data_IF_685042301182
#
_entry.id   IF_685042301182
#
_cell.length_a   1.000
_cell.length_b   1.000
_cell.length_c   1.000
_cell.angle_alpha   90.00
_cell.angle_beta   90.00
_cell.angle_gamma   90.00
#
_symmetry.space_group_name_H-M   'P 1'
#
loop_
_entity.id
_entity.type
_entity.pdbx_description
1 polymer ?
#
# COMPACT_ATOMS: atom_id res chain seq x y z
N UNK A 1 5.05 -8.41 -0.45
CA UNK A 1 3.82 -8.71 0.12
C UNK A 1 3.82 -6.98 0.96
N UNK A 2 2.58 -6.31 1.26
CA UNK A 2 2.38 -5.22 2.00
C UNK A 2 1.14 -5.67 3.16
N UNK A 3 1.99 -5.39 4.41
CA UNK A 3 1.26 -5.58 5.36
C UNK A 3 0.75 -4.45 6.45
N UNK A 4 -0.48 -3.89 6.69
CA UNK A 4 -0.56 -2.72 7.30
C UNK A 4 -0.72 -3.46 9.01
N UNK A 5 -0.61 -2.97 10.27
CA UNK A 5 -1.49 -2.98 11.37
C UNK A 5 -1.75 -1.93 11.33
N UNK A 6 -3.26 -2.37 11.61
CA UNK A 6 -4.46 -1.42 11.94
C UNK A 6 -5.81 -1.67 13.47
N UNK A 7 -5.94 -0.20 13.58
CA UNK A 7 -7.04 -0.73 14.71
C UNK A 7 -8.32 0.11 14.17
N UNK A 8 -9.18 -0.67 14.80
CA UNK A 8 -10.75 -0.10 14.25
C UNK A 8 -10.98 1.20 14.77
N UNK A 9 -11.41 2.38 13.86
CA UNK A 9 -11.52 3.23 14.47
C UNK A 9 -10.21 4.18 14.37
N UNK A 10 -9.78 3.62 14.20
CA UNK A 10 -8.15 4.70 13.91
C UNK A 10 -8.23 5.67 12.83
N UNK A 11 -8.56 7.03 12.53
CA UNK A 11 -8.88 7.96 11.69
C UNK A 11 -6.88 7.04 10.67
N UNK A 12 -5.54 7.61 11.06
CA UNK A 12 -4.71 7.55 10.89
C UNK A 12 -4.76 5.99 10.11
N UNK A 13 -5.43 5.02 10.47
CA UNK A 13 -4.87 3.85 9.06
C UNK A 13 -6.05 4.30 8.34
N UNK A 14 -7.22 4.58 8.66
CA UNK A 14 -7.97 4.90 7.68
C UNK A 14 -7.11 6.02 6.41
N UNK A 15 -6.46 6.74 6.40
CA UNK A 15 -5.79 7.51 5.77
C UNK A 15 -4.74 7.27 4.99
N UNK A 16 -4.09 5.75 5.36
CA UNK A 16 -3.46 5.44 4.70
C UNK A 16 -3.80 4.15 3.69
N UNK A 17 -4.97 3.27 4.21
CA UNK A 17 -6.18 2.58 3.41
C UNK A 17 -6.74 3.27 2.46
N UNK A 18 -7.00 4.67 2.31
CA UNK A 18 -7.71 5.48 1.46
C UNK A 18 -6.46 5.81 0.11
N UNK A 19 -5.20 6.19 0.75
CA UNK A 19 -4.10 6.25 -0.35
C UNK A 19 -3.39 4.95 -1.10
N UNK A 20 -3.89 3.59 -0.44
CA UNK A 20 -3.11 2.39 -0.92
C UNK A 20 -4.25 2.45 -2.01
N UNK A 21 -5.70 2.28 -1.71
CA UNK A 21 -7.44 2.35 -2.80
C UNK A 21 -6.69 2.83 -3.58
N UNK A 22 -6.57 4.75 -3.64
CA UNK A 22 -6.35 5.45 -5.19
C UNK A 22 -4.79 4.56 -5.74
N UNK A 23 -4.30 4.08 -4.90
CA UNK A 23 -2.67 3.53 -5.93
C UNK A 23 -3.16 1.92 -6.24
N UNK A 24 -4.34 1.63 -6.11
CA UNK A 24 -4.66 0.42 -6.31
C UNK A 24 -3.87 -0.84 -5.72
N UNK A 25 -3.38 -0.49 -4.42
CA UNK A 25 -2.73 -1.78 -3.75
C UNK A 25 -3.63 -2.34 -2.56
N UNK A 26 -2.61 -3.09 -2.16
CA UNK A 26 -3.65 -4.34 -1.32
C UNK A 26 -2.53 -4.70 -0.45
N UNK A 27 -3.64 -4.58 1.04
CA UNK A 27 -3.02 -4.76 2.11
C UNK A 27 -3.55 -6.11 2.84
N UNK A 28 -2.59 -7.09 3.55
CA UNK A 28 -2.59 -7.55 4.36
C UNK A 28 -2.79 -6.82 5.73
N UNK A 29 -4.32 -6.81 5.85
CA UNK A 29 -4.86 -5.77 6.95
C UNK A 29 -4.64 -6.57 8.48
N UNK A 30 -3.75 -6.47 9.61
CA UNK A 30 -3.71 -6.86 10.60
C UNK A 30 -4.26 -6.27 11.79
N UNK A 31 -5.35 -6.52 12.63
CA UNK A 31 -6.12 -5.80 13.30
C UNK A 31 -5.47 -5.79 14.79
N UNK A 32 -4.62 -5.13 15.40
CA UNK A 32 -4.27 -4.97 16.69
C UNK A 32 -5.29 -5.35 18.49
N UNK A 33 -6.90 -5.72 17.57
CA UNK A 33 -7.73 -6.03 18.54
C UNK A 33 -7.26 -7.02 18.77
N UNK A 34 -7.12 -8.06 18.21
CA UNK A 34 -6.48 -9.54 18.35
C UNK A 34 -5.30 -9.54 19.55
N UNK A 35 -5.03 -9.99 20.16
CA UNK A 35 -3.93 -9.81 20.96
C UNK A 35 -2.36 -10.39 20.38
N UNK A 36 -2.29 -11.54 19.67
CA UNK A 36 -1.73 -12.39 18.70
C UNK A 36 -1.16 -11.25 17.92
N UNK A 37 -1.62 -10.86 17.17
CA UNK A 37 -1.17 -9.55 16.53
C UNK A 37 -1.24 -8.32 17.13
N UNK A 38 -1.56 -8.02 17.91
CA UNK A 38 -0.68 -6.86 18.87
C UNK A 38 0.64 -7.28 19.66
N UNK A 39 0.79 -8.66 19.99
CA UNK A 39 2.35 -8.86 20.66
C UNK A 39 2.99 -9.06 19.20
N UNK A 40 2.85 -9.37 18.04
CA UNK A 40 3.50 -9.72 16.82
C UNK A 40 3.98 -8.25 16.55
N UNK A 41 3.37 -7.02 16.14
CA UNK A 41 3.24 -5.66 16.34
C UNK A 41 4.67 -5.34 17.46
N UNK A 42 4.32 -5.30 18.58
CA UNK A 42 5.24 -5.00 19.45
C UNK A 42 6.68 -5.82 19.31
N UNK A 43 6.45 -6.99 19.06
CA UNK A 43 8.25 -7.80 17.97
C UNK A 43 8.62 -7.24 17.15
N UNK A 44 7.91 -6.67 15.66
CA UNK A 44 8.31 -6.50 15.21
C UNK A 44 8.78 -4.97 15.32
N UNK A 45 8.02 -4.17 15.48
CA UNK A 45 7.74 -2.47 15.88
C UNK A 45 8.57 -1.70 17.19
N UNK A 46 8.38 -2.83 18.19
CA UNK A 46 8.73 -1.94 19.73
C UNK A 46 7.95 -1.65 20.62
N UNK A 47 6.18 -1.23 19.63
CA UNK A 47 5.54 -0.42 20.55
C UNK A 47 3.88 -1.00 19.91
N UNK A 48 3.01 -1.16 20.60
CA UNK A 48 1.58 -1.28 20.42
C UNK A 48 0.88 -0.41 19.32
N UNK A 49 2.07 0.84 18.40
CA UNK A 49 1.27 1.95 18.13
C UNK A 49 0.77 1.48 16.49
N UNK A 50 -0.05 2.10 15.82
CA UNK A 50 -0.57 2.15 14.58
C UNK A 50 -1.00 3.68 13.90
N UNK A 51 -0.62 3.77 12.85
CA UNK A 51 -0.41 2.19 11.98
C UNK A 51 1.02 2.41 11.44
N UNK A 52 1.19 0.77 11.04
CA UNK A 52 2.55 0.13 11.08
C UNK A 52 2.59 -0.40 9.75
N UNK A 53 3.59 -0.21 9.06
CA UNK A 53 3.80 -0.99 7.88
C UNK A 53 4.77 -1.75 7.67
N UNK A 54 4.70 -3.03 7.09
CA UNK A 54 5.72 -3.46 6.62
C UNK A 54 5.39 -4.19 4.99
N UNK A 55 6.44 -3.59 4.80
CA UNK A 55 7.06 -4.05 3.18
C UNK A 55 7.76 -5.28 2.75
N UNK A 56 7.35 -6.37 3.05
CA UNK A 56 8.24 -7.67 3.00
C UNK A 56 9.11 -7.81 1.76
N UNK A 57 8.51 -7.05 0.77
CA UNK A 57 9.49 -7.21 -0.98
C UNK A 57 10.72 -6.35 -0.89
N UNK A 58 10.90 -5.45 -0.09
CA UNK A 58 11.61 -4.32 0.07
C UNK A 58 12.17 -3.91 1.21
N UNK A 59 11.85 -4.97 2.59
CA UNK A 59 12.34 -5.19 3.94
C UNK A 59 12.50 -3.95 4.62
N UNK A 60 11.14 -3.17 4.86
CA UNK A 60 11.08 -2.05 5.28
C UNK A 60 10.01 -1.95 6.02
N UNK A 61 9.86 -1.57 7.26
CA UNK A 61 8.98 -1.68 8.33
C UNK A 61 9.02 -0.19 9.05
N UNK A 62 7.73 0.83 8.80
CA UNK A 62 7.84 2.25 9.48
C UNK A 62 6.31 2.42 10.17
N UNK A 63 6.69 3.57 10.73
CA UNK A 63 5.39 3.87 11.92
C UNK A 63 4.54 5.60 11.08
N UNK A 64 4.00 6.11 11.63
CA UNK A 64 3.43 7.47 11.34
C UNK A 64 2.83 7.39 10.08
N UNK A 65 1.33 7.80 9.99
CA UNK A 65 0.69 7.67 8.91
C UNK A 65 1.07 8.47 7.70
N UNK A 66 1.65 9.45 7.82
CA UNK A 66 2.03 10.60 6.42
C UNK A 66 3.59 10.06 5.82
N UNK A 67 4.24 9.17 6.74
CA UNK A 67 5.30 8.67 6.20
C UNK A 67 5.15 7.40 5.57
N UNK A 68 4.27 6.61 5.86
CA UNK A 68 3.96 5.58 5.14
C UNK A 68 2.85 5.85 3.58
N UNK A 69 2.20 6.78 3.76
CA UNK A 69 1.86 7.50 2.45
C UNK A 69 2.59 8.32 1.76
N UNK A 70 3.70 8.61 1.57
CA UNK A 70 4.82 9.31 1.08
C UNK A 70 5.63 8.41 0.31
N UNK A 71 5.70 6.87 1.62
CA UNK A 71 6.33 5.73 0.95
C UNK A 71 5.99 5.15 -0.22
N UNK A 72 4.18 4.81 0.06
CA UNK A 72 3.45 4.28 -0.84
C UNK A 72 3.74 5.19 -2.30
N UNK A 73 3.51 6.42 -1.91
CA UNK A 73 3.27 7.30 -3.29
C UNK A 73 4.86 7.22 -4.08
N UNK A 74 5.97 7.80 -3.40
CA UNK A 74 7.08 7.36 -3.75
C UNK A 74 7.24 6.40 -4.53
N UNK A 75 6.97 4.92 -3.75
CA UNK A 75 7.45 3.62 -4.63
C UNK A 75 6.67 3.03 -5.56
N UNK A 76 5.56 3.19 -5.22
CA UNK A 76 4.25 2.68 -5.98
C UNK A 76 3.35 3.33 -6.60
N UNK A 77 2.90 4.87 -6.55
CA UNK A 77 2.65 5.84 -7.27
C UNK A 77 3.11 5.94 -8.73
N UNK A 78 4.11 5.16 -9.12
CA UNK A 78 4.34 5.21 -10.82
C UNK A 78 3.66 4.29 -11.09
N UNK A 79 2.90 3.95 -11.67
CA UNK A 79 1.98 3.47 -12.43
C UNK A 79 0.73 4.25 -13.22
N UNK A 80 1.49 4.96 -14.52
CA UNK A 80 0.70 5.00 -15.44
C UNK A 80 -0.24 3.67 -15.93
N UNK A 81 -1.05 3.33 -15.28
CA UNK A 81 -2.08 1.73 -16.32
C UNK A 81 -1.22 1.40 -17.29
N UNK A 82 -0.95 0.30 -17.39
CA UNK A 82 -0.09 -0.23 -18.42
C UNK A 82 -1.96 -1.00 -18.99
N UNK A 83 -2.08 0.33 -20.20
CA UNK A 83 -2.96 -0.54 -21.28
C UNK A 83 -2.61 -1.58 -21.38
N UNK A 84 -3.14 -3.24 -20.90
CA UNK A 84 -2.80 -3.99 -21.70
C UNK A 84 -4.20 -4.12 -23.05
N UNK A 85 -3.70 -3.65 -24.20
CA UNK A 85 -4.55 -3.38 -25.57
C UNK A 85 -3.26 -2.79 -26.82
N UNK A 86 -1.50 -3.42 -26.85
CA UNK A 86 -1.66 -3.07 -27.78
C UNK A 86 -1.59 -4.20 -29.26
N UNK A 87 -2.90 -3.76 -30.06
CA UNK A 87 -2.71 -4.02 -31.36
C UNK A 87 -2.64 -2.91 -32.00
N UNK A 88 -1.91 -2.06 -32.44
CA UNK A 88 -1.70 -1.44 -34.03
C UNK A 88 -1.28 -2.31 -34.82
N UNK A 89 -1.68 -1.72 -35.98
CA UNK A 89 -0.47 -0.73 -37.28
C UNK A 89 -1.75 -0.41 -37.91
N UNK A 90 -1.48 0.74 -37.79
CA UNK A 90 -1.78 2.00 -38.77
C UNK A 90 -1.02 1.09 -40.45
N UNK A 91 -2.42 1.50 -41.33
CA UNK A 91 -1.40 1.37 -42.88
C UNK A 91 -2.19 2.51 -43.81
N UNK A 92 -1.80 3.47 -43.74
CA UNK A 92 -2.41 4.62 -44.42
C UNK A 92 -3.37 4.53 -46.04
N UNK A 93 -4.45 5.17 -46.06
CA UNK A 93 -4.91 5.57 -47.19
C UNK A 93 -4.15 5.90 -48.21
N UNK A 94 -4.18 5.34 -49.54
CA UNK A 94 -3.50 5.76 -50.60
C UNK A 94 -5.21 5.81 -51.40
N UNK A 95 -5.52 7.02 -51.92
CA UNK A 95 -6.22 7.53 -52.76
C UNK A 95 -5.85 6.57 -54.26
N UNK A 96 -6.73 5.95 -54.94
CA UNK A 96 -7.43 6.00 -56.41
C UNK A 96 -8.81 5.37 -57.03
#
# INVERSE_FOLDING_TARGET
MLTLFVKSGCPYCAKVLMAAEELGLSFEEKNIADDAVAEELIALGGTRQVPYLVDSDRSVAMYESDDIVEYLRAHYGSHPLETEGETVPAHDGEEL
#
